data_IF_761145779924
#
_entry.id   IF_761145779924
#
_cell.length_a   1.000
_cell.length_b   1.000
_cell.length_c   1.000
_cell.angle_alpha   90.00
_cell.angle_beta   90.00
_cell.angle_gamma   90.00
#
_symmetry.space_group_name_H-M   'P 1'
#
loop_
_entity.id
_entity.type
_entity.pdbx_description
1 polymer ?
#
# COMPACT_ATOMS: atom_id res chain seq x y z
N UNK A 1 -0.20 47.68 -45.10
CA UNK A 1 1.04 46.93 -46.04
C UNK A 1 0.79 45.61 -45.66
N UNK A 2 0.67 44.44 -46.58
CA UNK A 2 0.37 43.11 -46.59
C UNK A 2 1.49 42.35 -46.76
N UNK A 3 1.65 41.75 -46.29
CA UNK A 3 3.07 40.46 -47.13
C UNK A 3 2.76 39.32 -46.61
N UNK A 4 2.14 38.70 -47.69
CA UNK A 4 2.06 37.02 -48.07
C UNK A 4 3.05 36.68 -48.37
N UNK A 5 3.52 35.31 -47.18
CA UNK A 5 4.47 34.47 -47.79
C UNK A 5 3.79 32.97 -48.38
N UNK A 6 4.60 32.62 -50.03
CA UNK A 6 3.48 31.57 -50.06
C UNK A 6 4.08 30.45 -50.34
N UNK A 7 3.27 29.24 -49.74
CA UNK A 7 3.10 28.09 -49.65
C UNK A 7 3.97 27.31 -50.81
N UNK A 8 5.36 26.52 -50.96
CA UNK A 8 5.83 25.66 -51.83
C UNK A 8 5.49 24.30 -52.13
N UNK A 9 4.46 23.74 -52.50
CA UNK A 9 4.60 22.25 -52.52
C UNK A 9 5.47 21.59 -53.55
N UNK A 10 5.97 20.53 -52.60
CA UNK A 10 6.99 19.47 -53.48
C UNK A 10 6.84 18.41 -53.60
N UNK A 11 6.26 17.84 -55.03
CA UNK A 11 5.80 16.88 -55.22
C UNK A 11 6.83 15.94 -55.84
N UNK A 12 7.57 14.85 -55.31
CA UNK A 12 8.79 14.26 -56.08
C UNK A 12 7.91 12.53 -56.23
N UNK A 13 8.09 12.37 -57.84
CA UNK A 13 7.73 11.01 -58.17
C UNK A 13 8.56 9.83 -58.15
N UNK A 14 7.99 8.40 -57.41
CA UNK A 14 8.52 8.06 -57.76
C UNK A 14 8.73 6.76 -58.49
N UNK A 15 9.57 6.62 -59.11
CA UNK A 15 9.60 5.74 -60.80
C UNK A 15 9.71 3.94 -60.51
N UNK A 16 8.97 3.15 -61.16
CA UNK A 16 9.18 1.98 -60.66
C UNK A 16 10.53 1.54 -61.88
N UNK A 17 11.13 0.52 -61.12
CA UNK A 17 12.40 -0.32 -61.93
C UNK A 17 11.66 -1.34 -62.18
N UNK A 18 11.10 -2.24 -63.13
CA UNK A 18 11.23 -4.00 -63.19
C UNK A 18 13.01 -4.25 -63.23
N UNK A 19 12.92 -4.94 -62.67
CA UNK A 19 13.90 -6.19 -62.89
C UNK A 19 14.01 -7.41 -63.22
N UNK A 20 13.76 -8.24 -63.96
CA UNK A 20 13.27 -9.78 -64.25
C UNK A 20 14.41 -10.27 -63.80
N UNK A 21 15.12 -11.41 -63.23
CA UNK A 21 15.74 -12.64 -62.93
C UNK A 21 15.53 -13.54 -62.84
N UNK A 22 15.63 -14.62 -63.73
CA UNK A 22 14.53 -16.19 -63.85
C UNK A 22 16.22 -16.93 -63.25
N UNK A 23 15.93 -18.23 -62.47
CA UNK A 23 16.70 -18.89 -62.25
C UNK A 23 17.67 -19.29 -60.88
N UNK A 24 16.87 -19.93 -60.48
CA UNK A 24 17.89 -21.47 -60.25
C UNK A 24 16.68 -22.20 -58.34
N UNK A 25 16.19 -23.48 -59.04
CA UNK A 25 15.77 -24.15 -58.33
C UNK A 25 16.94 -25.24 -57.86
N UNK A 26 16.98 -25.24 -56.50
CA UNK A 26 18.10 -26.06 -55.38
C UNK A 26 17.59 -26.48 -54.57
N UNK A 27 17.50 -27.70 -53.70
CA UNK A 27 17.07 -28.26 -52.64
C UNK A 27 17.89 -27.50 -51.17
N UNK A 28 16.93 -27.40 -50.47
CA UNK A 28 16.88 -27.21 -48.54
C UNK A 28 15.90 -27.81 -48.07
N UNK A 29 15.71 -29.01 -48.14
CA UNK A 29 14.16 -29.22 -47.04
C UNK A 29 15.53 -30.23 -46.86
N UNK A 30 14.70 -30.09 -44.90
CA UNK A 30 15.36 -31.10 -43.99
C UNK A 30 16.68 -29.64 -43.29
N UNK A 31 16.07 -29.01 -42.85
CA UNK A 31 16.89 -28.61 -40.92
C UNK A 31 16.08 -27.97 -40.77
N UNK A 32 14.31 -27.73 -40.27
CA UNK A 32 13.24 -27.73 -39.44
C UNK A 32 12.35 -28.30 -38.58
N UNK A 33 13.53 -29.01 -37.85
CA UNK A 33 12.73 -30.30 -36.96
C UNK A 33 13.98 -30.39 -35.63
N UNK A 34 14.05 -29.32 -34.71
CA UNK A 34 14.46 -29.67 -33.37
C UNK A 34 14.52 -28.69 -32.39
N UNK A 35 13.57 -27.27 -32.61
CA UNK A 35 14.02 -26.36 -31.65
C UNK A 35 12.09 -26.08 -30.80
N UNK A 36 11.74 -26.93 -30.66
CA UNK A 36 9.89 -26.75 -30.03
C UNK A 36 9.71 -27.51 -29.18
N UNK A 37 10.59 -27.83 -27.75
CA UNK A 37 9.95 -28.64 -26.84
C UNK A 37 10.32 -27.22 -25.35
N UNK A 38 11.23 -26.74 -25.21
CA UNK A 38 11.86 -26.22 -24.22
C UNK A 38 10.91 -24.65 -23.97
N UNK A 39 10.53 -24.18 -25.18
CA UNK A 39 9.55 -23.06 -24.97
C UNK A 39 8.25 -23.09 -24.49
N UNK A 40 7.66 -24.42 -24.83
CA UNK A 40 6.61 -24.81 -24.67
C UNK A 40 6.57 -24.83 -23.26
N UNK A 41 7.32 -25.64 -22.98
CA UNK A 41 7.48 -25.91 -21.19
C UNK A 41 8.49 -24.74 -20.50
N UNK A 42 8.52 -23.68 -20.65
CA UNK A 42 9.10 -22.88 -19.55
C UNK A 42 7.58 -21.79 -19.87
N UNK A 43 6.73 -22.24 -20.63
CA UNK A 43 5.25 -21.14 -20.45
C UNK A 43 4.38 -21.93 -19.72
N UNK A 44 4.51 -22.91 -20.02
CA UNK A 44 3.42 -24.25 -18.81
C UNK A 44 3.76 -24.46 -17.47
N UNK A 45 5.39 -23.76 -16.95
CA UNK A 45 5.45 -23.54 -15.86
C UNK A 45 5.40 -22.24 -14.74
N UNK A 46 4.94 -21.63 -15.59
CA UNK A 46 4.18 -20.01 -15.38
C UNK A 46 2.90 -19.67 -14.98
N UNK A 47 2.62 -20.39 -15.26
CA UNK A 47 1.31 -21.03 -14.41
C UNK A 47 1.34 -21.52 -13.52
N UNK A 48 2.49 -20.84 -11.96
CA UNK A 48 2.09 -21.49 -10.86
C UNK A 48 0.33 -20.93 -10.77
N UNK A 49 -0.60 -22.10 -10.19
CA UNK A 49 -1.33 -21.96 -9.87
C UNK A 49 -1.61 -20.30 -9.13
N UNK A 50 -3.21 -19.69 -9.54
CA UNK A 50 -3.22 -18.85 -8.86
C UNK A 50 -4.04 -19.15 -7.54
N UNK A 51 -3.36 -19.73 -6.64
CA UNK A 51 -4.10 -20.09 -5.06
C UNK A 51 -5.49 -19.17 -4.95
N UNK A 52 -6.26 -20.04 -5.00
CA UNK A 52 -7.96 -19.25 -5.28
C UNK A 52 -7.81 -18.75 -3.57
N UNK A 53 -8.29 -17.27 -3.59
CA UNK A 53 -8.15 -16.61 -1.90
C UNK A 53 -9.10 -17.80 -1.15
N UNK A 54 -8.51 -18.34 -0.43
CA UNK A 54 -9.18 -19.09 0.69
C UNK A 54 -10.37 -18.30 1.26
N UNK A 55 -11.66 -19.55 0.88
CA UNK A 55 -12.66 -18.99 1.29
C UNK A 55 -12.95 -18.66 2.78
N UNK A 56 -13.78 -17.25 3.08
CA UNK A 56 -13.67 -16.24 4.11
C UNK A 56 -14.30 -17.25 5.38
N UNK A 57 -13.30 -18.12 5.49
CA UNK A 57 -13.81 -18.92 7.43
C UNK A 57 -12.65 -18.14 8.12
N UNK A 58 -13.30 -17.55 9.37
CA UNK A 58 -12.12 -17.40 10.45
C UNK A 58 -11.97 -18.20 11.31
N UNK A 59 -11.03 -18.76 11.33
CA UNK A 59 -10.45 -20.08 12.40
C UNK A 59 -9.86 -19.05 13.58
N UNK A 60 -9.58 -19.71 14.95
CA UNK A 60 -8.77 -19.14 16.05
C UNK A 60 -7.32 -19.72 16.08
N UNK A 61 -6.70 -19.07 16.27
CA UNK A 61 -4.80 -19.27 16.07
C UNK A 61 -4.48 -19.24 17.52
N UNK A 62 -3.78 -19.44 18.15
CA UNK A 62 -2.74 -19.08 19.12
C UNK A 62 -1.81 -17.62 18.84
N UNK A 63 -1.38 -16.81 19.44
CA UNK A 63 -0.58 -15.85 19.53
C UNK A 63 0.28 -15.62 19.21
N UNK A 64 0.91 -15.71 18.02
CA UNK A 64 2.27 -15.49 16.91
C UNK A 64 3.25 -14.82 18.11
N UNK A 65 4.37 -15.78 18.19
CA UNK A 65 5.37 -15.32 18.82
C UNK A 65 5.61 -13.96 17.97
N UNK A 66 6.02 -13.00 18.67
CA UNK A 66 6.51 -11.36 18.17
C UNK A 66 7.93 -10.95 19.66
N UNK A 67 8.88 -12.03 19.55
CA UNK A 67 9.92 -11.77 20.04
C UNK A 67 10.43 -10.05 19.82
N UNK A 68 10.40 -9.42 18.42
CA UNK A 68 11.08 -8.48 18.27
C UNK A 68 10.23 -7.42 18.70
N UNK A 69 8.92 -7.01 18.88
CA UNK A 69 7.87 -6.22 19.24
C UNK A 69 8.31 -5.13 20.67
N UNK A 70 7.96 -3.90 20.12
CA UNK A 70 8.72 -3.14 20.90
C UNK A 70 7.49 -2.38 21.65
N UNK A 71 7.35 -2.28 23.22
CA UNK A 71 6.44 -1.65 23.66
C UNK A 71 5.99 -0.73 23.10
N UNK A 72 5.38 0.61 23.09
CA UNK A 72 5.28 2.35 22.88
C UNK A 72 5.42 3.01 24.32
N UNK A 73 4.65 2.52 25.22
CA UNK A 73 4.61 2.85 26.33
C UNK A 73 3.53 4.08 26.05
N UNK A 74 2.78 3.65 25.31
CA UNK A 74 1.51 4.36 25.61
C UNK A 74 0.25 3.99 26.56
N UNK A 75 0.71 3.54 26.92
CA UNK A 75 -0.55 2.43 27.96
C UNK A 75 -1.31 1.79 27.77
N UNK A 76 -2.16 0.99 28.39
CA UNK A 76 -3.37 -0.38 27.70
C UNK A 76 -4.34 0.68 27.58
N UNK A 77 -5.39 0.29 26.49
CA UNK A 77 -6.45 0.76 26.29
C UNK A 77 -7.50 1.02 27.49
N UNK A 78 -7.70 2.03 27.77
CA UNK A 78 -8.50 2.37 29.04
C UNK A 78 -9.76 1.29 29.00
N UNK A 79 -10.50 0.67 29.98
CA UNK A 79 -11.65 0.16 29.78
C UNK A 79 -12.00 -1.28 29.18
N UNK A 80 -10.23 -1.33 28.82
CA UNK A 80 -10.61 -2.86 27.74
C UNK A 80 -10.31 -4.25 28.70
N UNK A 81 -11.73 -5.14 28.80
CA UNK A 81 -12.13 -6.02 29.37
C UNK A 81 -11.91 -7.61 28.83
N UNK A 82 -11.28 -7.20 27.16
CA UNK A 82 -11.16 -8.44 26.23
C UNK A 82 -10.14 -8.62 26.00
N UNK A 83 -9.09 -9.92 26.16
CA UNK A 83 -7.80 -10.08 25.97
C UNK A 83 -7.67 -10.10 24.39
N UNK A 84 -6.42 -9.54 23.88
CA UNK A 84 -6.08 -9.89 22.82
C UNK A 84 -6.12 -11.30 21.97
N UNK A 85 -6.14 -11.24 21.19
CA UNK A 85 -6.94 -12.93 20.26
C UNK A 85 -6.22 -12.65 19.19
N UNK A 86 -6.07 -14.13 18.08
CA UNK A 86 -5.91 -13.85 16.77
C UNK A 86 -6.49 -15.20 16.61
N UNK A 87 -6.84 -14.72 14.70
CA UNK A 87 -7.67 -15.98 14.02
C UNK A 87 -6.66 -16.14 12.51
N UNK A 88 -7.05 -16.81 12.18
CA UNK A 88 -6.49 -16.38 10.52
C UNK A 88 -7.68 -16.20 9.58
N UNK A 89 -8.03 -15.76 8.40
CA UNK A 89 -8.94 -15.51 7.75
C UNK A 89 -8.10 -14.61 6.33
N UNK A 90 -9.31 -15.34 4.92
CA UNK A 90 -7.89 -15.51 3.68
C UNK A 90 -6.70 -15.69 3.73
N UNK A 91 -6.20 -16.90 4.89
CA UNK A 91 -4.83 -17.44 4.10
C UNK A 91 -3.97 -16.43 5.52
N UNK A 92 -4.37 -15.27 6.04
CA UNK A 92 -3.62 -14.88 6.32
C UNK A 92 -3.67 -15.02 7.95
N UNK A 93 -3.14 -13.76 8.81
CA UNK A 93 -3.32 -13.92 10.09
C UNK A 93 -3.50 -12.09 11.14
N UNK A 94 -4.32 -12.33 11.54
CA UNK A 94 -5.04 -11.35 11.88
C UNK A 94 -4.81 -11.08 13.88
N UNK A 95 -4.64 -9.98 14.49
CA UNK A 95 -4.38 -9.62 15.52
C UNK A 95 -6.30 -8.92 16.20
N UNK A 96 -7.02 -9.08 17.40
CA UNK A 96 -8.10 -8.58 17.64
C UNK A 96 -7.77 -8.02 18.81
N UNK A 97 -8.56 -7.17 19.45
CA UNK A 97 -8.85 -6.69 21.11
C UNK A 97 -7.32 -6.47 21.51
N UNK A 98 -6.50 -5.67 20.47
CA UNK A 98 -5.35 -5.14 20.85
C UNK A 98 -5.41 -4.10 21.84
N UNK A 99 -4.96 -4.14 22.73
CA UNK A 99 -4.76 -2.99 24.16
C UNK A 99 -3.62 -2.61 24.61
N UNK A 100 -2.86 -3.03 24.09
CA UNK A 100 -1.19 -2.53 24.18
C UNK A 100 -0.62 -2.51 22.90
N UNK A 101 -0.31 -0.94 22.62
CA UNK A 101 0.29 -1.32 21.16
C UNK A 101 1.74 -1.26 21.22
N UNK A 102 2.44 -2.04 20.10
CA UNK A 102 3.82 -2.29 19.48
C UNK A 102 4.51 -2.00 18.20
N UNK A 103 5.34 -1.69 18.25
CA UNK A 103 6.90 -1.60 16.83
C UNK A 103 7.58 -2.96 16.88
N UNK A 104 6.83 -3.49 15.60
CA UNK A 104 7.99 -4.60 14.81
C UNK A 104 8.74 -4.30 14.26
N UNK A 105 10.01 -4.14 14.61
CA UNK A 105 11.20 -3.50 13.26
C UNK A 105 11.28 -4.69 12.07
N UNK A 106 11.48 -4.28 10.91
CA UNK A 106 12.00 -4.91 9.94
C UNK A 106 13.22 -4.31 9.14
N UNK A 107 14.48 -4.63 9.47
CA UNK A 107 15.56 -3.98 9.09
C UNK A 107 16.38 -4.45 7.84
N UNK A 108 16.91 -3.74 7.20
CA UNK A 108 17.41 -3.97 5.72
C UNK A 108 19.67 -4.71 6.68
N UNK A 109 19.19 -5.21 5.50
CA UNK A 109 20.77 -5.43 5.96
C UNK A 109 21.37 -4.25 5.71
N UNK A 110 22.62 -4.04 7.16
CA UNK A 110 22.70 -2.65 6.90
C UNK A 110 23.75 -1.85 5.86
N UNK A 111 24.63 -3.18 4.75
CA UNK A 111 25.23 -2.68 4.12
C UNK A 111 24.28 -2.02 2.74
N UNK A 112 22.65 -2.10 2.78
CA UNK A 112 21.91 -1.62 1.98
C UNK A 112 20.70 -0.91 2.26
N UNK A 113 21.10 -0.47 4.12
CA UNK A 113 20.33 0.89 4.44
C UNK A 113 20.36 1.72 3.68
N UNK A 114 19.30 2.58 3.27
CA UNK A 114 19.22 3.62 2.01
C UNK A 114 18.89 4.38 3.52
N UNK A 115 18.38 5.08 4.82
CA UNK A 115 18.03 5.61 5.57
C UNK A 115 17.24 5.74 5.53
N UNK A 116 15.70 5.55 5.09
CA UNK A 116 14.80 5.56 4.51
C UNK A 116 13.95 4.69 5.82
N UNK A 117 13.07 5.05 6.51
CA UNK A 117 12.44 4.26 7.50
C UNK A 117 10.20 4.62 6.97
N UNK A 118 9.52 3.34 7.22
CA UNK A 118 8.21 3.49 6.89
C UNK A 118 7.61 2.46 8.00
N UNK A 119 6.77 3.43 8.77
CA UNK A 119 5.72 2.81 9.60
C UNK A 119 4.81 2.15 8.62
N UNK A 120 4.42 1.00 8.78
CA UNK A 120 3.18 0.41 8.46
C UNK A 120 2.29 -0.35 9.05
N UNK A 121 0.91 0.57 8.67
CA UNK A 121 -0.23 0.58 9.72
C UNK A 121 -1.12 0.02 9.01
N UNK A 122 -1.58 -1.39 9.39
CA UNK A 122 -2.65 -2.48 8.76
C UNK A 122 -3.34 -2.13 9.43
N UNK A 123 -4.52 -2.80 8.09
CA UNK A 123 -5.65 -2.25 8.49
C UNK A 123 -7.06 -3.28 9.01
N UNK A 124 -7.98 -3.37 9.15
CA UNK A 124 -9.07 -3.89 9.98
C UNK A 124 -10.33 -3.23 10.48
N UNK A 125 -10.55 -2.28 9.98
CA UNK A 125 -11.47 -1.25 10.74
C UNK A 125 -11.60 -0.92 12.00
N UNK A 126 -10.33 -1.00 12.45
CA UNK A 126 -9.97 -0.63 14.11
C UNK A 126 -10.51 -1.69 15.06
N UNK A 127 -11.00 -2.62 14.20
CA UNK A 127 -11.74 -3.84 15.00
C UNK A 127 -10.43 -5.60 15.12
N UNK A 128 -9.53 -5.15 13.88
CA UNK A 128 -8.89 -6.34 13.96
C UNK A 128 -7.49 -5.79 13.05
N UNK A 129 -6.90 -6.16 13.14
CA UNK A 129 -5.01 -5.93 12.21
C UNK A 129 -4.84 -6.86 11.32
N UNK A 130 -5.05 -6.65 10.02
CA UNK A 130 -4.31 -7.52 9.21
C UNK A 130 -2.80 -7.92 9.14
N UNK A 131 -2.12 -8.17 10.13
CA UNK A 131 -0.81 -8.27 10.51
C UNK A 131 0.49 -9.20 9.19
N UNK A 132 -0.55 -10.26 8.82
CA UNK A 132 0.62 -10.71 7.88
C UNK A 132 0.40 -10.01 6.33
N UNK A 133 -0.61 -10.06 5.83
CA UNK A 133 -0.72 -9.31 4.42
C UNK A 133 -0.78 -8.00 4.55
N UNK A 134 -0.71 -7.14 5.40
CA UNK A 134 -0.68 -5.47 5.50
C UNK A 134 0.21 -5.13 6.19
N UNK A 135 1.11 -6.00 6.93
CA UNK A 135 1.75 -5.75 8.10
C UNK A 135 3.25 -6.48 7.56
N UNK A 136 3.66 -7.42 8.10
CA UNK A 136 4.84 -8.48 7.89
C UNK A 136 5.49 -8.20 6.33
N UNK A 137 4.14 -8.96 5.69
CA UNK A 137 4.91 -8.87 4.07
C UNK A 137 5.29 -7.70 3.49
N UNK A 138 4.53 -6.25 4.13
CA UNK A 138 5.23 -5.51 3.17
C UNK A 138 6.36 -5.04 4.16
N UNK A 139 6.40 -5.31 5.32
CA UNK A 139 7.39 -4.48 5.70
C UNK A 139 8.68 -5.26 5.54
N UNK A 140 8.88 -6.95 5.15
CA UNK A 140 9.97 -7.73 4.87
C UNK A 140 10.40 -7.51 3.58
N UNK A 141 9.04 -6.97 2.51
CA UNK A 141 9.63 -6.46 1.16
C UNK A 141 10.22 -5.08 0.95
N UNK A 142 9.76 -4.13 2.11
CA UNK A 142 10.31 -3.09 2.40
C UNK A 142 11.96 -3.34 2.41
N UNK A 143 12.31 -3.63 3.80
CA UNK A 143 13.66 -4.01 3.91
C UNK A 143 14.00 -5.10 2.92
N UNK A 144 13.92 -5.78 1.89
CA UNK A 144 14.84 -6.13 0.70
C UNK A 144 15.18 -4.89 -0.37
N UNK A 145 14.29 -4.18 -0.25
CA UNK A 145 14.45 -2.64 -0.49
C UNK A 145 15.50 -1.66 0.10
N UNK A 146 15.83 -2.04 0.79
CA UNK A 146 16.81 -1.28 1.67
C UNK A 146 16.17 -0.04 2.98
N UNK A 147 15.17 -0.49 2.42
CA UNK A 147 14.21 0.46 3.50
C UNK A 147 13.90 0.10 5.16
N UNK A 148 14.12 0.61 6.56
CA UNK A 148 14.24 -0.19 7.64
C UNK A 148 12.35 0.14 7.71
N UNK A 149 11.49 -1.19 7.68
CA UNK A 149 10.25 -0.93 8.16
C UNK A 149 9.59 -1.10 9.47
N UNK A 150 8.78 -0.69 10.09
CA UNK A 150 7.99 -0.93 11.45
C UNK A 150 6.85 -1.30 10.82
N UNK A 151 6.49 -2.22 11.71
CA UNK A 151 4.85 -2.59 11.49
C UNK A 151 4.20 -2.47 13.22
N UNK A 152 3.51 -1.26 13.42
CA UNK A 152 2.90 -0.74 13.58
C UNK A 152 1.37 -1.71 14.16
N UNK A 153 1.65 -2.71 15.72
CA UNK A 153 0.20 -3.04 15.82
C UNK A 153 0.04 -2.18 17.10
N UNK A 154 -1.32 -1.36 16.33
CA UNK A 154 -1.69 -0.21 17.20
C UNK A 154 -2.80 -0.80 18.01
N UNK A 155 -3.50 -0.59 19.50
CA UNK A 155 -4.78 -0.33 19.67
C UNK A 155 -5.41 -0.60 19.14
N UNK A 156 -7.01 -1.25 19.47
CA UNK A 156 -8.37 -1.68 18.95
C UNK A 156 -9.30 -1.20 19.37
N UNK A 157 -10.33 -0.93 18.81
CA UNK A 157 -11.80 -1.52 19.81
C UNK A 157 -12.23 -2.47 20.42
N UNK A 158 -12.52 -2.55 21.65
CA UNK A 158 -13.20 -3.93 21.97
C UNK A 158 -13.88 -4.53 21.12
N UNK A 159 -13.94 -6.25 21.17
CA UNK A 159 -15.12 -6.54 20.27
C UNK A 159 -15.03 -7.93 21.31
N UNK A 160 -16.28 -8.56 20.83
CA UNK A 160 -16.87 -10.11 21.28
C UNK A 160 -15.67 -10.96 21.42
N UNK A 161 -15.11 -11.82 22.72
CA UNK A 161 -14.64 -12.57 22.46
C UNK A 161 -14.78 -13.75 21.19
N UNK A 162 -16.02 -14.06 21.93
CA UNK A 162 -16.43 -15.08 20.25
C UNK A 162 -16.01 -14.75 18.96
N UNK A 163 -15.25 -15.78 18.59
CA UNK A 163 -15.31 -15.17 17.35
C UNK A 163 -16.36 -15.59 16.54
N UNK A 164 -17.13 -16.28 16.20
CA UNK A 164 -18.35 -17.06 15.47
C UNK A 164 -19.17 -15.56 15.28
N UNK A 165 -19.34 -14.94 16.43
CA UNK A 165 -20.38 -12.98 16.75
C UNK A 165 -19.38 -12.37 15.91
N UNK A 166 -18.23 -12.41 16.08
CA UNK A 166 -17.35 -11.09 15.76
C UNK A 166 -17.50 -11.42 14.15
N UNK A 167 -17.13 -12.67 13.76
CA UNK A 167 -17.97 -12.97 12.21
C UNK A 167 -18.35 -12.92 11.45
N UNK A 168 -19.67 -12.82 12.03
CA UNK A 168 -21.18 -12.13 11.37
C UNK A 168 -21.14 -10.74 10.81
N UNK A 169 -21.56 -10.64 10.05
CA UNK A 169 -21.50 -9.19 8.70
C UNK A 169 -21.98 -8.15 9.87
N UNK A 170 -21.60 -7.06 9.97
CA UNK A 170 -21.99 -5.90 10.44
C UNK A 170 -22.73 -5.48 9.70
N UNK A 171 -24.35 -4.86 10.39
CA UNK A 171 -25.33 -3.99 9.20
C UNK A 171 -24.10 -2.51 8.80
N UNK A 172 -24.30 -2.63 7.53
CA UNK A 172 -23.75 -1.46 7.04
C UNK A 172 -24.83 -0.28 6.30
N UNK A 173 -24.67 0.78 6.86
CA UNK A 173 -25.32 1.90 6.94
C UNK A 173 -25.75 1.96 5.11
N UNK A 174 -27.20 2.57 4.48
CA UNK A 174 -27.51 1.94 3.25
C UNK A 174 -26.15 3.33 2.18
N UNK A 175 -26.05 2.90 1.30
CA UNK A 175 -24.34 4.09 0.56
C UNK A 175 -25.58 5.01 0.02
N UNK A 176 -26.54 5.35 0.44
CA UNK A 176 -27.23 6.57 0.59
C UNK A 176 -27.33 7.41 1.25
N UNK A 177 -26.79 6.34 2.88
CA UNK A 177 -26.71 7.52 4.12
C UNK A 177 -26.43 8.89 4.12
N UNK A 178 -27.10 9.46 4.02
CA UNK A 178 -26.54 11.03 3.87
C UNK A 178 -25.12 11.33 4.21
N UNK A 179 -24.44 12.70 3.87
CA UNK A 179 -22.77 12.97 3.85
C UNK A 179 -23.36 13.40 5.68
N UNK A 180 -24.64 13.87 6.22
CA UNK A 180 -24.99 14.36 7.75
C UNK A 180 -24.49 13.13 8.72
N UNK A 181 -24.65 11.59 8.17
CA UNK A 181 -24.37 10.60 9.28
C UNK A 181 -23.01 9.74 9.44
N UNK A 182 -21.91 11.08 8.52
CA UNK A 182 -20.84 10.17 8.72
C UNK A 182 -19.96 10.98 9.89
N UNK A 183 -18.80 10.92 10.65
CA UNK A 183 -18.29 11.44 11.14
C UNK A 183 -17.34 12.81 10.99
N UNK A 184 -17.59 13.71 11.53
CA UNK A 184 -16.35 14.86 10.83
C UNK A 184 -14.62 14.36 11.35
N UNK A 185 -13.97 14.68 9.94
CA UNK A 185 -12.83 14.67 10.63
C UNK A 185 -12.39 15.01 12.14
N UNK A 186 -12.94 16.21 12.54
CA UNK A 186 -12.66 16.24 14.38
C UNK A 186 -12.90 15.16 15.13
N UNK A 187 -14.85 14.62 14.61
CA UNK A 187 -14.95 13.62 15.72
C UNK A 187 -14.24 11.87 14.99
N UNK A 188 -13.68 11.89 13.83
CA UNK A 188 -12.97 10.88 13.76
C UNK A 188 -11.54 11.13 14.39
N UNK A 189 -10.68 11.90 14.40
CA UNK A 189 -9.86 12.23 15.05
C UNK A 189 -9.97 11.76 16.62
N UNK A 190 -10.77 12.38 17.10
CA UNK A 190 -11.37 11.93 18.30
C UNK A 190 -11.37 10.50 19.02
N UNK A 191 -12.43 9.50 17.85
CA UNK A 191 -12.67 7.96 18.11
C UNK A 191 -11.66 7.70 17.75
N UNK A 192 -10.34 8.07 17.29
CA UNK A 192 -8.86 7.16 17.10
C UNK A 192 -7.92 8.15 18.00
N UNK A 193 -8.28 8.79 18.48
CA UNK A 193 -7.53 9.48 19.31
C UNK A 193 -6.45 8.27 19.78
N UNK A 194 -6.57 7.22 20.63
CA UNK A 194 -5.66 6.17 21.26
C UNK A 194 -4.46 5.52 19.86
N UNK A 195 -5.31 5.22 18.97
CA UNK A 195 -4.67 5.36 17.59
C UNK A 195 -3.81 5.85 16.96
N UNK A 196 -4.37 7.37 17.13
CA UNK A 196 -2.96 8.36 17.10
C UNK A 196 -1.80 8.99 17.81
N UNK A 197 -2.18 8.34 19.10
CA UNK A 197 -1.35 8.30 19.87
C UNK A 197 -0.42 6.86 19.81
N UNK A 198 -0.45 5.95 19.37
CA UNK A 198 0.13 5.01 19.06
C UNK A 198 0.73 5.22 17.86
N UNK A 199 0.71 6.10 16.67
CA UNK A 199 1.48 6.40 15.67
C UNK A 199 2.29 7.45 15.69
N UNK A 200 2.22 8.53 16.99
CA UNK A 200 3.02 9.51 17.20
C UNK A 200 4.35 8.94 17.94
N UNK A 201 4.09 8.09 19.06
CA UNK A 201 5.30 7.09 19.67
C UNK A 201 5.52 6.07 18.66
N UNK A 202 5.59 5.86 17.67
CA UNK A 202 6.36 4.97 16.70
C UNK A 202 6.96 6.19 16.16
N UNK A 203 6.73 7.37 15.79
CA UNK A 203 7.55 7.65 15.46
C UNK A 203 8.92 8.92 16.21
N UNK A 204 8.50 8.62 17.24
CA UNK A 204 9.19 9.00 18.64
C UNK A 204 10.26 8.02 19.04
N UNK A 205 9.81 6.92 19.15
CA UNK A 205 10.38 5.64 19.26
C UNK A 205 11.97 5.59 18.03
N UNK A 206 11.44 5.67 16.82
CA UNK A 206 12.21 5.09 15.63
C UNK A 206 13.83 6.12 15.43
N UNK A 207 12.87 8.28 15.76
CA UNK A 207 13.59 9.19 15.92
C UNK A 207 15.02 8.67 17.11
N UNK A 208 14.67 8.37 18.04
CA UNK A 208 15.25 8.00 19.23
C UNK A 208 15.94 6.87 19.06
N UNK A 209 16.06 6.01 18.39
CA UNK A 209 16.86 4.96 17.62
C UNK A 209 17.13 5.01 16.98
N UNK A 210 17.33 5.92 15.97
CA UNK A 210 17.39 6.45 14.31
C UNK A 210 18.93 5.76 14.04
N UNK A 211 20.10 6.26 14.66
CA UNK A 211 21.32 5.37 14.68
C UNK A 211 21.46 4.21 14.96
N UNK A 212 20.70 3.63 15.92
CA UNK A 212 20.94 2.07 16.06
C UNK A 212 20.56 1.06 14.73
N UNK A 213 19.20 1.74 14.29
CA UNK A 213 18.85 1.22 12.93
C UNK A 213 19.26 2.04 11.67
N UNK A 214 20.09 2.42 11.56
CA UNK A 214 20.74 3.48 10.12
C UNK A 214 19.80 3.57 9.85
N UNK A 215 18.87 4.99 10.26
CA UNK A 215 17.60 5.03 10.05
C UNK A 215 17.81 6.69 9.87
N UNK A 216 17.67 8.00 8.86
CA UNK A 216 17.53 9.31 9.27
C UNK A 216 16.90 9.89 9.43
N UNK A 217 16.61 10.71 10.78
CA UNK A 217 15.38 10.96 11.52
C UNK A 217 14.34 11.90 10.48
N UNK A 218 14.89 12.47 9.50
CA UNK A 218 13.76 13.31 8.30
C UNK A 218 13.28 12.07 7.35
N UNK A 219 13.71 11.32 7.31
CA UNK A 219 13.46 10.07 5.80
C UNK A 219 12.47 9.40 6.74
N UNK A 220 11.49 9.28 7.74
CA UNK A 220 10.58 8.71 7.98
C UNK A 220 9.32 8.71 7.77
N UNK A 221 8.84 8.22 6.86
CA UNK A 221 7.39 8.06 5.93
C UNK A 221 6.41 6.90 7.10
N UNK A 222 5.35 6.77 6.34
CA UNK A 222 4.21 6.33 7.35
C UNK A 222 3.17 5.67 6.21
N UNK A 223 2.81 4.55 5.99
CA UNK A 223 2.01 4.00 4.85
C UNK A 223 0.88 3.21 5.59
N UNK A 224 -0.52 3.30 4.86
CA UNK A 224 -1.18 2.34 5.83
C UNK A 224 -2.39 2.25 4.72
N UNK A 225 -3.37 0.86 5.50
CA UNK A 225 -4.09 0.24 4.71
C UNK A 225 -5.54 0.33 5.30
N UNK A 226 -6.36 0.38 4.11
CA UNK A 226 -8.20 1.10 4.62
C UNK A 226 -8.03 1.64 6.15
N UNK A 227 -8.38 1.20 7.24
CA UNK A 227 -8.40 2.17 8.60
C UNK A 227 -7.00 2.27 9.07
N UNK A 228 -6.18 1.60 8.73
CA UNK A 228 -4.44 1.96 9.03
C UNK A 228 -4.49 3.54 8.01
N UNK A 229 -4.82 2.92 6.33
CA UNK A 229 -4.43 4.53 5.81
C UNK A 229 -5.57 5.84 6.49
N UNK A 230 -6.61 5.61 7.26
CA UNK A 230 -7.77 6.57 7.63
C UNK A 230 -6.25 7.37 9.10
N UNK A 231 -5.59 6.24 10.02
CA UNK A 231 -4.62 6.19 10.85
C UNK A 231 -3.38 7.49 10.12
N UNK A 232 -3.20 6.67 8.66
CA UNK A 232 -1.96 7.67 8.64
C UNK A 232 -2.35 9.03 8.28
N UNK A 233 -3.32 9.22 7.20
CA UNK A 233 -4.13 10.37 7.43
C UNK A 233 -4.07 11.29 8.20
N UNK A 234 -5.01 11.13 9.35
CA UNK A 234 -5.23 11.72 10.65
C UNK A 234 -3.58 11.94 11.42
N UNK A 235 -2.74 11.33 11.68
CA UNK A 235 -1.47 11.27 11.90
C UNK A 235 -1.00 12.44 11.14
N UNK A 236 -0.88 12.24 9.77
CA UNK A 236 -0.24 13.46 9.07
C UNK A 236 -0.52 14.30 9.47
N UNK A 237 -1.91 14.72 9.36
CA UNK A 237 -2.78 16.27 8.88
C UNK A 237 -3.13 16.74 10.08
N UNK A 238 -2.65 15.85 11.26
CA UNK A 238 -2.57 16.66 12.45
C UNK A 238 -1.67 17.26 13.35
N UNK A 239 -1.76 17.85 14.18
CA UNK A 239 -0.51 18.95 15.26
C UNK A 239 0.43 17.91 15.82
N UNK A 240 0.24 16.53 15.61
CA UNK A 240 1.44 15.68 16.22
C UNK A 240 2.81 16.28 16.21
N UNK A 241 3.85 14.95 16.85
CA UNK A 241 5.00 15.06 16.92
C UNK A 241 5.35 14.31 15.57
N UNK A 242 4.51 13.44 14.72
CA UNK A 242 4.53 12.77 13.82
C UNK A 242 5.45 13.15 12.59
N UNK A 243 4.66 14.32 12.21
CA UNK A 243 5.32 14.52 10.95
C UNK A 243 5.95 13.81 9.39
N UNK A 244 5.37 13.12 9.17
CA UNK A 244 6.18 12.10 8.20
C UNK A 244 6.61 12.62 7.16
N UNK A 245 8.14 12.24 6.42
CA UNK A 245 8.73 12.97 5.42
C UNK A 245 7.87 12.81 4.31
N UNK A 246 6.83 11.57 4.30
CA UNK A 246 6.23 11.23 2.94
C UNK A 246 4.84 10.15 3.58
N UNK A 247 3.66 10.10 2.91
CA UNK A 247 2.34 9.18 3.50
C UNK A 247 1.89 8.26 2.42
N UNK A 248 1.41 7.38 2.51
CA UNK A 248 0.73 6.30 1.58
C UNK A 248 -0.82 5.91 2.06
N UNK A 249 -1.16 6.19 1.19
CA UNK A 249 -2.51 5.67 1.38
C UNK A 249 -3.45 4.35 0.34
N UNK A 250 -3.61 3.50 1.32
CA UNK A 250 -3.99 1.90 0.35
C UNK A 250 -5.28 1.86 0.39
N UNK A 251 -5.82 1.61 -0.52
CA UNK A 251 -7.63 1.69 -0.31
C UNK A 251 -8.38 2.77 0.83
N UNK A 252 -7.86 3.23 1.38
CA UNK A 252 -8.43 4.17 2.18
C UNK A 252 -9.35 5.11 1.17
N UNK A 253 -10.26 6.17 2.59
CA UNK A 253 -10.98 7.22 2.03
C UNK A 253 -10.27 8.35 1.08
N UNK A 254 -11.22 8.49 -0.21
CA UNK A 254 -10.88 9.61 -1.11
C UNK A 254 -11.20 11.11 -0.92
N UNK A 255 -12.27 11.15 0.25
CA UNK A 255 -13.05 12.42 0.74
C UNK A 255 -11.94 13.59 0.69
N UNK A 256 -12.56 14.82 0.10
CA UNK A 256 -11.77 15.80 0.37
C UNK A 256 -11.21 16.14 1.72
N UNK A 257 -10.01 16.96 2.34
CA UNK A 257 -9.71 17.23 3.10
C UNK A 257 -9.12 18.73 2.98
N UNK A 258 -8.60 19.38 4.14
CA UNK A 258 -8.04 20.31 3.70
C UNK A 258 -6.49 19.85 4.33
N UNK A 259 -5.61 20.54 3.43
CA UNK A 259 -3.98 20.32 3.17
C UNK A 259 -3.31 21.25 3.70
N UNK A 260 -2.80 21.08 4.56
CA UNK A 260 -1.60 22.59 4.73
C UNK A 260 -0.33 22.33 3.53
N UNK A 261 0.25 23.21 3.79
CA UNK A 261 0.99 23.84 2.65
C UNK A 261 2.61 23.23 2.71
N UNK A 262 2.72 22.62 4.05
CA UNK A 262 3.40 21.42 4.26
C UNK A 262 3.57 20.07 4.30
N UNK A 263 2.01 19.71 3.74
CA UNK A 263 1.81 18.26 4.13
C UNK A 263 2.34 17.37 3.47
N UNK A 264 2.96 16.32 3.44
CA UNK A 264 4.19 15.33 2.96
C UNK A 264 3.88 15.24 1.53
N UNK A 265 4.28 14.42 0.67
CA UNK A 265 4.20 13.68 -1.00
C UNK A 265 3.42 12.60 -0.24
N UNK A 266 1.64 12.88 -1.28
CA UNK A 266 1.14 11.62 -0.80
C UNK A 266 1.06 10.47 -2.06
N UNK A 267 1.29 9.14 -1.38
CA UNK A 267 1.11 8.25 -2.91
C UNK A 267 -0.15 7.37 -2.39
N UNK A 268 -0.83 6.65 -3.43
CA UNK A 268 -2.20 6.24 -3.12
C UNK A 268 -2.35 4.98 -4.05
N UNK A 269 -3.34 3.83 -3.63
CA UNK A 269 -3.54 2.89 -4.57
C UNK A 269 -5.09 2.20 -3.84
N UNK A 270 -5.77 2.69 -5.58
CA UNK A 270 -7.08 1.68 -5.04
C UNK A 270 -7.79 0.85 -6.38
N UNK A 271 -8.78 0.17 -6.04
CA UNK A 271 -9.56 -0.38 -6.89
C UNK A 271 -10.71 0.10 -7.06
N UNK A 272 -10.80 0.33 -8.62
CA UNK A 272 -12.57 0.70 -8.53
C UNK A 272 -13.62 0.38 -8.54
N UNK A 273 -13.31 -1.48 -8.43
CA UNK A 273 -14.42 -1.63 -7.75
C UNK A 273 -14.56 -2.33 -6.51
N UNK A 274 -13.92 -1.48 -5.50
CA UNK A 274 -13.83 -1.63 -3.66
C UNK A 274 -15.71 -0.92 -3.46
N UNK A 275 -15.49 -1.79 -2.62
CA UNK A 275 -16.83 -1.83 -2.25
C UNK A 275 -17.39 -0.98 -1.07
N UNK A 276 -16.13 -0.51 -0.64
CA UNK A 276 -16.48 0.20 0.61
C UNK A 276 -16.09 1.67 0.65
N UNK A 277 -15.40 2.46 -0.37
CA UNK A 277 -15.36 3.94 -0.49
C UNK A 277 -16.08 4.11 -1.78
N UNK A 278 -16.71 5.15 -1.78
CA UNK A 278 -17.70 5.90 -2.88
C UNK A 278 -16.19 6.29 -3.32
N UNK A 279 -16.71 6.47 -5.24
CA UNK A 279 -15.60 6.56 -5.88
C UNK A 279 -16.06 8.58 -6.14
N UNK A 280 -14.56 9.05 -5.58
CA UNK A 280 -14.46 10.42 -5.87
C UNK A 280 -12.95 10.56 -5.45
N UNK A 281 -12.70 11.64 -6.09
CA UNK A 281 -11.20 12.20 -6.51
C UNK A 281 -10.99 13.16 -5.34
N UNK A 282 -11.81 13.82 -4.34
CA UNK A 282 -11.56 14.95 -3.83
C UNK A 282 -10.17 15.09 -2.65
N UNK A 283 -9.74 13.87 -2.39
CA UNK A 283 -8.51 13.56 -1.73
C UNK A 283 -7.03 14.27 -2.59
N UNK A 284 -7.21 13.72 -4.20
CA UNK A 284 -6.63 13.66 -5.24
C UNK A 284 -6.80 15.63 -5.33
N UNK A 285 -7.62 15.91 -5.38
CA UNK A 285 -7.98 17.20 -5.23
C UNK A 285 -7.39 18.33 -4.17
N UNK A 286 -7.45 18.06 -3.53
CA UNK A 286 -7.06 18.32 -2.10
C UNK A 286 -5.77 18.96 -2.07
N UNK A 287 -4.97 17.88 -2.04
CA UNK A 287 -3.55 18.01 -2.41
C UNK A 287 -3.15 18.49 -3.78
N UNK A 288 -3.73 18.43 -4.92
CA UNK A 288 -2.83 19.19 -6.23
C UNK A 288 -3.69 21.32 -5.76
N UNK A 289 -4.67 21.19 -5.24
CA UNK A 289 -4.69 22.70 -4.63
C UNK A 289 -4.03 23.26 -3.88
N UNK A 290 -3.46 22.27 -3.08
CA UNK A 290 -2.57 22.80 -1.95
C UNK A 290 -0.94 22.91 -2.48
N UNK A 291 -1.02 22.38 -3.87
CA UNK A 291 0.43 22.13 -4.62
C UNK A 291 1.36 21.51 -3.74
N UNK A 292 0.73 20.21 -3.46
CA UNK A 292 1.61 19.02 -3.17
C UNK A 292 1.70 18.06 -3.43
N UNK A 293 3.26 17.38 -3.70
CA UNK A 293 2.86 16.01 -4.44
C UNK A 293 2.04 15.18 -4.36
N UNK A 294 1.23 14.95 -5.45
CA UNK A 294 0.52 13.45 -5.03
C UNK A 294 0.49 12.35 -6.03
N UNK A 295 0.57 11.28 -6.05
CA UNK A 295 0.38 10.32 -6.88
C UNK A 295 -0.44 9.01 -6.56
N UNK A 296 -1.66 8.69 -7.58
CA UNK A 296 -2.46 7.98 -7.29
C UNK A 296 -2.71 6.73 -8.66
N UNK A 297 -2.66 5.85 -8.26
CA UNK A 297 -2.95 4.07 -8.42
C UNK A 297 -4.52 4.18 -8.96
N UNK A 298 -4.83 3.72 -9.82
CA UNK A 298 -6.55 3.71 -9.57
C UNK A 298 -6.50 2.51 -10.68
N UNK A 299 -6.78 1.31 -10.56
CA UNK A 299 -6.59 -0.24 -10.62
C UNK A 299 -8.19 -0.35 -11.10
N UNK A 300 -8.76 -1.15 -12.54
CA UNK A 300 -9.58 -1.45 -12.31
C UNK A 300 -10.46 -2.25 -11.43
N UNK A 301 -9.31 -3.37 -11.42
CA UNK A 301 -10.13 -4.64 -10.10
C UNK A 301 -9.18 -4.63 -8.69
N UNK A 302 -9.60 -5.17 -7.80
CA UNK A 302 -8.80 -5.13 -6.83
C UNK A 302 -9.71 -5.95 -5.62
N UNK A 303 -10.71 -5.11 -5.80
CA UNK A 303 -11.90 -4.92 -4.92
C UNK A 303 -10.66 -4.02 -3.35
N UNK A 304 -11.50 -4.89 -2.41
CA UNK A 304 -10.65 -3.98 -0.97
C UNK A 304 -9.98 -5.01 -0.28
N UNK A 305 -8.81 -4.67 0.24
CA UNK A 305 -7.96 -5.41 1.27
C UNK A 305 -6.68 -6.18 0.17
N UNK A 306 -6.34 -5.70 -1.19
CA UNK A 306 -5.62 -6.49 -1.64
C UNK A 306 -4.19 -6.70 -1.40
N UNK A 307 -3.83 -5.86 0.10
CA UNK A 307 -2.53 -5.85 0.14
C UNK A 307 -1.33 -6.59 -0.66
N UNK A 308 -0.42 -7.45 -0.17
CA UNK A 308 0.03 -8.63 -0.60
C UNK A 308 -0.21 -9.91 -1.13
N UNK A 309 -1.66 -9.94 -1.40
CA UNK A 309 -1.99 -11.04 -1.97
C UNK A 309 -1.96 -11.44 -3.68
N UNK A 310 -1.43 -11.98 -3.79
CA UNK A 310 -1.27 -12.72 -5.33
C UNK A 310 -2.46 -12.61 -6.40
N UNK A 311 -2.93 -12.08 -6.76
CA UNK A 311 -4.66 -11.64 -7.59
C UNK A 311 -4.44 -11.49 -9.15
N UNK A 312 -4.90 -12.02 -9.98
CA UNK A 312 -5.15 -11.85 -11.46
C UNK A 312 -4.90 -10.64 -12.04
N UNK A 313 -5.11 -9.57 -11.32
CA UNK A 313 -5.67 -8.38 -11.06
C UNK A 313 -4.41 -7.10 -11.25
N UNK A 314 -4.39 -6.12 -11.74
CA UNK A 314 -3.03 -5.58 -11.77
C UNK A 314 -2.51 -4.77 -10.32
N UNK A 315 -3.29 -4.47 -9.52
CA UNK A 315 -3.38 -4.02 -8.22
C UNK A 315 -2.49 -4.87 -7.80
N UNK A 316 -2.48 -6.56 -7.76
CA UNK A 316 -0.99 -6.89 -7.35
C UNK A 316 0.48 -6.07 -7.08
N UNK A 317 0.23 -5.26 -8.75
CA UNK A 317 1.54 -4.58 -9.21
C UNK A 317 1.84 -2.95 -7.87
N UNK A 318 1.01 -3.12 -7.03
CA UNK A 318 0.97 -1.89 -6.50
C UNK A 318 2.60 -1.78 -5.83
N UNK A 319 2.71 -2.56 -5.03
CA UNK A 319 3.40 -2.46 -4.09
C UNK A 319 4.78 -1.88 -4.92
N UNK A 320 5.02 -2.53 -6.18
CA UNK A 320 6.62 -1.92 -7.19
C UNK A 320 6.56 -1.09 -7.62
N UNK A 321 4.92 0.20 -7.70
CA UNK A 321 4.78 1.63 -8.35
C UNK A 321 5.12 2.07 -6.97
N UNK A 322 4.63 1.64 -5.61
CA UNK A 322 5.04 2.65 -4.53
C UNK A 322 6.77 2.32 -4.23
N UNK A 323 7.54 1.70 -4.48
CA UNK A 323 9.10 1.51 -4.74
C UNK A 323 9.33 1.89 -5.65
N UNK A 324 9.25 2.16 -6.65
CA UNK A 324 8.93 3.25 -7.86
C UNK A 324 9.48 4.71 -7.37
N UNK A 325 8.03 5.14 -6.87
CA UNK A 325 7.77 6.49 -6.44
C UNK A 325 8.67 6.79 -5.06
N UNK A 326 8.94 5.99 -4.43
CA UNK A 326 10.08 6.09 -3.26
C UNK A 326 11.55 6.41 -4.09
N UNK A 327 11.74 5.99 -4.84
CA UNK A 327 12.98 5.90 -6.13
C UNK A 327 13.21 7.30 -6.39
N UNK A 328 11.59 7.95 -7.02
CA UNK A 328 11.94 9.13 -7.70
C UNK A 328 12.27 10.07 -6.64
N UNK A 329 10.91 10.05 -5.35
CA UNK A 329 11.32 10.88 -5.02
C UNK A 329 13.14 11.15 -3.41
N UNK A 330 13.89 9.80 -4.27
CA UNK A 330 15.63 9.67 -3.46
C UNK A 330 15.09 9.36 -2.48
N UNK A 331 14.11 8.57 -2.26
CA UNK A 331 14.19 7.63 -0.76
C UNK A 331 14.76 6.20 -1.13
N UNK A 332 15.17 5.91 -1.81
CA UNK A 332 16.22 4.61 -2.21
C UNK A 332 17.26 4.83 -2.29
N UNK A 333 18.01 6.17 -2.07
CA UNK A 333 19.11 6.73 -2.15
C UNK A 333 19.62 6.03 -0.93
N UNK A 334 20.96 5.93 -0.02
CA UNK A 334 21.71 5.99 0.84
C UNK A 334 21.97 7.25 1.02
N UNK A 335 21.20 7.68 2.51
CA UNK A 335 21.36 9.20 3.23
C UNK A 335 23.37 9.56 3.16
N UNK A 336 23.04 10.83 2.76
CA UNK A 336 24.63 11.46 2.88
C UNK A 336 25.26 12.09 3.79
#
# INVERSE_FOLDING_TARGET
MSNKIPTKVIVSSIRAAKSTVLGTMLSAACVLLMLTPALAQQAASQNASIESVPKDIMTSIEIPAQPDAIDLGTGPLPDANTPESWHRQYGSKFARNVTVATLTPFLPEPANATGTAVIVAPGGGFRTLSMENEGWQVARALADKGVAAFVLKYRLNQTTPDLKEFAKPTPRPPANSSAATRPSPAEMATRIAPQVADANASFVLIRANAEKWHVDPDRIGMIGFSAGAMLTMTTALGEGEAKPAFIGNIYGGLSAVEVPSNAPPLFVAIAADDPLFPLGFGLIESWRKANRPVELHFYEQGGHGFGMYQKATTSTGWFNSFVLWLGMHGYLKPAK
#
